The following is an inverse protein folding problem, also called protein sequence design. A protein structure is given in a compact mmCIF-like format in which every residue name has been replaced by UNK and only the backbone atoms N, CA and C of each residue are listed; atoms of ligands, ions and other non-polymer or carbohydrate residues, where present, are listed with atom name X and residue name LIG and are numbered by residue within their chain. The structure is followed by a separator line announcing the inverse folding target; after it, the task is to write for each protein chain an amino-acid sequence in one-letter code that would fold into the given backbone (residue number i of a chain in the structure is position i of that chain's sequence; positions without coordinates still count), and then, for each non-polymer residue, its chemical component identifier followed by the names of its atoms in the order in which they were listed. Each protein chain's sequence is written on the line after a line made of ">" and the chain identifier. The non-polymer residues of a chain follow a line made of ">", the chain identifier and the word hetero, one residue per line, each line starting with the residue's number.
data_IF_997490571815
#
_entry.id   IF_997490571815
#
_cell.length_a   1.000
_cell.length_b   1.000
_cell.length_c   1.000
_cell.angle_alpha   90.00
_cell.angle_beta   90.00
_cell.angle_gamma   90.00
#
_symmetry.space_group_name_H-M   'P 1'
#
loop_
_entity.id
_entity.type
_entity.pdbx_description
1 polymer ?
#
# COMPACT_ATOMS: atom_id res chain seq x y z
N UNK A 1 -21.50 -11.49 -3.11
CA UNK A 1 -20.91 -10.18 -3.78
C UNK A 1 -19.32 -10.27 -3.12
N UNK A 2 -18.38 -9.33 -3.94
CA UNK A 2 -17.16 -9.26 -3.78
C UNK A 2 -17.01 -8.32 -2.48
N UNK A 3 -16.53 -8.76 -1.31
CA UNK A 3 -16.27 -7.31 0.02
C UNK A 3 -14.87 -6.65 -0.78
N UNK A 4 -15.77 -5.44 -0.50
CA UNK A 4 -14.13 -3.94 -0.72
C UNK A 4 -13.29 -4.38 -0.34
N UNK A 5 -12.10 -3.46 -0.70
CA UNK A 5 -10.88 -3.97 -0.32
C UNK A 5 -10.82 -2.38 0.63
N UNK A 6 -10.53 -2.38 1.66
CA UNK A 6 -10.76 -0.81 2.40
C UNK A 6 -9.14 -0.40 2.12
N UNK A 7 -8.38 0.06 1.13
CA UNK A 7 -7.48 0.94 0.53
C UNK A 7 -7.19 1.89 1.75
N UNK A 8 -8.18 2.74 2.06
CA UNK A 8 -7.77 3.71 3.20
C UNK A 8 -7.36 3.16 4.10
N UNK A 9 -7.96 2.13 4.80
CA UNK A 9 -7.21 1.71 6.30
C UNK A 9 -5.32 1.46 6.05
N UNK A 10 -5.52 0.63 5.04
CA UNK A 10 -3.85 -0.25 4.33
C UNK A 10 -3.21 1.46 4.36
N UNK A 11 -3.86 2.30 3.22
CA UNK A 11 -2.84 3.84 3.32
C UNK A 11 -2.20 4.06 4.45
N UNK A 12 -3.39 4.17 5.59
CA UNK A 12 -3.13 4.87 7.08
C UNK A 12 -2.13 3.93 7.76
N UNK A 13 -2.11 2.52 7.74
CA UNK A 13 -1.25 1.74 8.45
C UNK A 13 -0.23 1.93 7.68
N UNK A 14 0.24 1.81 6.38
CA UNK A 14 1.87 1.92 5.66
C UNK A 14 2.09 3.60 6.08
N UNK A 15 1.22 4.54 5.83
CA UNK A 15 1.71 5.91 6.78
C UNK A 15 2.34 6.02 7.77
N UNK A 16 1.83 5.03 8.83
CA UNK A 16 2.80 5.16 9.78
C UNK A 16 4.39 4.34 10.22
N UNK A 17 4.93 4.15 8.72
CA UNK A 17 5.77 3.46 8.78
C UNK A 17 6.76 3.66 7.79
N UNK A 18 6.37 5.26 7.20
CA UNK A 18 6.74 5.80 5.88
C UNK A 18 8.24 6.79 6.13
N UNK A 19 8.93 7.32 5.77
CA UNK A 19 9.99 8.65 6.13
C UNK A 19 8.97 9.75 5.85
N UNK A 20 9.83 10.57 5.79
CA UNK A 20 9.26 11.99 5.81
C UNK A 20 8.71 12.62 4.25
N UNK A 21 9.09 11.96 3.18
CA UNK A 21 8.61 11.58 1.38
C UNK A 21 7.26 11.16 1.41
N UNK A 22 6.93 9.91 2.85
CA UNK A 22 5.76 9.29 2.06
C UNK A 22 6.52 8.09 1.44
N UNK A 23 7.88 7.72 1.88
CA UNK A 23 8.14 6.77 0.85
C UNK A 23 8.19 5.70 2.19
N UNK A 24 8.25 4.03 1.46
CA UNK A 24 8.26 3.09 2.31
C UNK A 24 8.99 2.19 1.25
N UNK A 25 9.74 0.67 1.70
CA UNK A 25 10.10 -0.24 1.13
C UNK A 25 8.84 -1.09 0.76
N UNK A 26 8.83 -1.73 -0.66
CA UNK A 26 7.94 -2.76 -0.96
C UNK A 26 7.81 -3.94 -0.28
N UNK A 27 9.05 -4.53 0.52
CA UNK A 27 8.86 -5.91 1.10
C UNK A 27 8.86 -5.16 2.32
N UNK A 28 8.85 -3.90 3.03
CA UNK A 28 7.87 -3.63 4.53
C UNK A 28 6.74 -3.31 4.16
N UNK A 29 6.35 -2.68 3.00
CA UNK A 29 4.87 -2.25 2.94
C UNK A 29 3.94 -3.83 3.11
N UNK A 30 4.60 -4.93 2.14
CA UNK A 30 3.89 -6.62 1.90
C UNK A 30 4.02 -6.85 3.43
N UNK A 31 4.44 -6.81 3.96
CA UNK A 31 5.10 -7.15 5.38
C UNK A 31 3.81 -6.37 6.43
N UNK A 32 4.06 -5.15 6.02
CA UNK A 32 3.14 -4.63 7.36
C UNK A 32 1.35 -4.79 6.53
N UNK A 33 1.03 -4.81 5.42
CA UNK A 33 0.13 -5.23 4.72
C UNK A 33 -0.37 -6.76 5.23
N UNK A 34 0.55 -7.63 4.79
CA UNK A 34 0.46 -9.17 5.69
C UNK A 34 0.05 -9.24 6.76
N UNK A 35 0.51 -8.53 7.57
CA UNK A 35 0.32 -9.24 9.30
C UNK A 35 -0.74 -8.10 9.63
N UNK A 36 -0.97 -7.30 9.56
CA UNK A 36 -2.23 -6.46 10.13
C UNK A 36 -3.46 -6.60 9.04
N UNK A 37 -3.50 -7.00 7.79
CA UNK A 37 -4.61 -7.24 7.38
C UNK A 37 -4.94 -8.77 6.97
N UNK A 38 -4.04 -9.59 7.29
CA UNK A 38 -3.87 -10.80 7.37
C UNK A 38 -4.37 -11.42 5.69
N UNK A 39 -3.70 -10.75 4.71
CA UNK A 39 -3.57 -10.44 2.99
C UNK A 39 -2.75 -11.87 2.56
N UNK A 40 -2.93 -12.55 1.76
CA UNK A 40 -1.84 -13.28 1.44
C UNK A 40 -0.88 -12.71 0.32
N UNK A 41 0.30 -12.69 0.33
CA UNK A 41 1.69 -11.80 -0.57
C UNK A 41 1.03 -11.55 -2.36
N UNK A 42 0.39 -12.79 -2.30
CA UNK A 42 -0.04 -12.54 -4.11
C UNK A 42 -1.20 -11.45 -4.18
N UNK A 43 -1.97 -11.64 -3.27
CA UNK A 43 -3.57 -10.40 -3.18
C UNK A 43 -2.60 -9.24 -3.17
N UNK A 44 -1.86 -8.77 -2.38
CA UNK A 44 -1.20 -7.77 -1.57
C UNK A 44 -0.46 -7.06 -3.17
N UNK A 45 0.10 -7.77 -3.63
CA UNK A 45 0.78 -7.71 -5.17
C UNK A 45 -0.56 -6.82 -5.67
N UNK A 46 -1.46 -7.69 -6.34
CA UNK A 46 -2.69 -6.83 -6.90
C UNK A 46 -3.06 -5.87 -6.48
N UNK A 47 -3.58 -5.79 -5.09
CA UNK A 47 -3.67 -4.48 -4.69
C UNK A 47 -2.86 -3.53 -4.90
N UNK A 48 -1.26 -3.49 -4.17
CA UNK A 48 -0.77 -2.33 -4.87
C UNK A 48 -0.65 -1.73 -6.39
N UNK A 49 -1.20 -2.46 -7.57
CA UNK A 49 -0.94 -2.22 -8.72
C UNK A 49 -2.32 -1.87 -8.50
N UNK A 50 -3.70 -2.03 -8.35
CA UNK A 50 -5.18 -1.54 -8.06
C UNK A 50 -4.75 -0.05 -7.66
N UNK A 51 -3.75 0.00 -6.44
CA UNK A 51 -3.94 1.02 -5.57
C UNK A 51 -3.15 2.42 -6.18
N UNK A 52 -1.94 1.77 -7.58
CA UNK A 52 -1.40 2.55 -8.07
C UNK A 52 -2.36 3.09 -9.33
N UNK A 53 -3.18 2.14 -9.81
CA UNK A 53 -3.92 2.76 -10.69
C UNK A 53 -4.87 3.71 -10.48
N UNK A 54 -5.48 4.02 -8.90
CA UNK A 54 -6.39 4.73 -8.35
C UNK A 54 -5.53 5.93 -8.08
N UNK A 55 -4.53 6.26 -7.97
CA UNK A 55 -3.96 7.09 -7.85
C UNK A 55 -3.31 7.39 -6.09
N UNK A 56 -3.26 6.37 -5.79
CA UNK A 56 -3.12 6.63 -4.18
C UNK A 56 -1.82 6.12 -4.19
N UNK A 57 -1.01 5.58 -4.33
CA UNK A 57 0.36 5.44 -4.46
C UNK A 57 1.21 5.24 -6.02
N UNK A 58 2.34 5.68 -5.92
CA UNK A 58 3.35 5.81 -6.92
C UNK A 58 4.53 4.75 -6.59
N UNK A 59 5.09 4.17 -7.62
CA UNK A 59 6.49 3.23 -7.89
C UNK A 59 7.02 4.21 -7.68
N UNK A 60 8.14 4.40 -7.06
CA UNK A 60 9.24 4.87 -7.29
C UNK A 60 10.70 4.55 -8.06
N UNK A 61 10.35 3.14 -7.65
CA UNK A 61 11.40 1.93 -8.17
C UNK A 61 10.70 0.61 -8.15
N UNK A 62 11.69 -0.36 -8.37
CA UNK A 62 11.46 -1.95 -7.98
C UNK A 62 11.27 -2.07 -6.86
N UNK A 63 11.93 -1.27 -5.70
CA UNK A 63 12.22 -1.54 -4.42
C UNK A 63 11.20 -0.40 -3.06
N UNK A 64 11.03 0.65 -3.88
CA UNK A 64 10.16 1.50 -3.04
C UNK A 64 8.71 2.02 -3.83
N UNK A 65 7.94 2.24 -2.50
CA UNK A 65 6.20 3.11 -3.27
C UNK A 65 5.96 4.63 -2.34
N UNK A 66 6.08 5.36 -2.86
CA UNK A 66 5.77 6.49 -2.05
C UNK A 66 3.52 6.66 -2.06
N UNK A 67 3.41 7.01 -1.04
CA UNK A 67 2.22 7.09 -0.78
C UNK A 67 1.77 8.53 -1.31
N UNK A 68 0.85 8.76 -1.62
CA UNK A 68 -0.05 9.91 -2.47
C UNK A 68 -1.08 10.44 -1.41
N UNK A 69 -1.01 11.07 -0.69
CA UNK A 69 -1.64 11.92 0.25
C UNK A 69 -3.09 12.69 -0.37
N UNK A 70 -3.40 12.58 -1.59
CA UNK A 70 -4.71 13.37 -2.04
C UNK A 70 -5.89 12.49 -2.27
N UNK A 71 -6.00 11.78 -1.42
CA UNK A 71 -7.51 10.56 -1.67
C UNK A 71 -8.35 10.97 -0.57
N UNK A 72 -7.90 11.75 0.51
CA UNK A 72 -8.95 11.53 1.36
C UNK A 72 -9.49 13.22 1.88
#
# INVERSE_FOLDING_TARGET
>A
MKIPIPYSLILEKLLQHVNRDNIIGVKDAKYYVSVCFRVNHKLIAQMFFEMKDLGLIEFVNQAEIKILRNSF
#
